data_IF_415858864845
#
_entry.id   IF_415858864845
#
_cell.length_a   1.000
_cell.length_b   1.000
_cell.length_c   1.000
_cell.angle_alpha   90.00
_cell.angle_beta   90.00
_cell.angle_gamma   90.00
#
_symmetry.space_group_name_H-M   'P 1'
#
loop_
_entity.id
_entity.type
_entity.pdbx_description
1 polymer ?
#
# COMPACT_ATOMS: atom_id res chain seq x y z
N UNK A 1 13.95 -9.38 19.73
CA UNK A 1 12.32 -9.07 19.04
C UNK A 1 13.35 -8.34 17.65
N UNK A 2 12.64 -9.27 16.84
CA UNK A 2 13.39 -8.61 14.96
C UNK A 2 12.06 -7.49 14.71
N UNK A 3 12.99 -6.94 14.32
CA UNK A 3 11.81 -5.87 13.47
C UNK A 3 10.82 -5.98 12.21
N UNK A 4 10.59 -7.39 12.24
CA UNK A 4 8.91 -8.06 11.54
C UNK A 4 7.81 -8.11 11.92
N UNK A 5 8.14 -7.85 13.81
CA UNK A 5 6.95 -7.68 14.62
C UNK A 5 6.44 -6.59 14.83
N UNK A 6 6.87 -5.39 14.36
CA UNK A 6 5.73 -4.57 14.74
C UNK A 6 5.16 -3.75 13.63
N UNK A 7 4.14 -3.08 13.86
CA UNK A 7 3.29 -2.72 12.67
C UNK A 7 4.14 -1.06 12.44
N UNK A 8 4.19 -0.97 10.67
CA UNK A 8 4.84 -0.11 10.02
C UNK A 8 3.59 0.09 9.21
N UNK A 9 3.86 2.03 8.99
CA UNK A 9 3.42 2.39 7.47
C UNK A 9 3.79 2.11 6.12
N UNK A 10 2.98 1.21 5.13
CA UNK A 10 3.47 1.14 3.95
C UNK A 10 2.86 2.72 3.17
N UNK A 11 3.35 2.49 1.95
CA UNK A 11 2.46 3.42 0.72
C UNK A 11 2.98 2.58 -0.65
N UNK A 12 1.94 1.85 -1.35
CA UNK A 12 1.75 0.82 -2.10
C UNK A 12 1.67 1.38 -3.45
N UNK A 13 2.07 1.78 -4.46
CA UNK A 13 1.61 2.35 -6.09
C UNK A 13 1.28 0.88 -6.91
N UNK A 14 0.25 0.79 -7.55
CA UNK A 14 -0.39 -0.40 -8.55
C UNK A 14 -0.78 0.52 -9.73
N UNK A 15 -0.42 -0.19 -11.11
CA UNK A 15 -1.22 0.06 -12.17
C UNK A 15 -2.34 -0.52 -11.86
N UNK A 16 -3.88 0.49 -12.47
CA UNK A 16 -4.87 0.02 -12.40
C UNK A 16 -5.77 0.72 -11.27
N UNK A 17 -7.74 0.03 -11.42
CA UNK A 17 -8.22 0.52 -10.18
C UNK A 17 -8.30 -0.02 -9.33
N UNK A 18 -7.54 -0.55 -7.79
CA UNK A 18 -7.45 -1.33 -6.95
C UNK A 18 -9.28 -0.84 -6.14
N UNK A 19 -10.05 -2.12 -6.07
CA UNK A 19 -11.36 -1.77 -5.31
C UNK A 19 -11.38 -2.25 -3.99
N UNK A 20 -11.68 -1.20 -3.08
CA UNK A 20 -10.96 -1.06 -1.52
C UNK A 20 -11.46 -2.68 -1.32
N UNK A 21 -12.40 -3.34 -1.47
CA UNK A 21 -12.94 -4.66 -1.18
C UNK A 21 -11.69 -5.28 -1.21
N UNK A 22 -10.90 -5.27 -1.96
CA UNK A 22 -9.43 -6.62 -2.22
C UNK A 22 -8.40 -6.55 -1.63
N UNK A 23 -8.31 -5.12 -0.60
CA UNK A 23 -7.80 -4.39 0.14
C UNK A 23 -8.16 -4.79 1.96
N UNK A 24 -9.48 -4.85 2.04
CA UNK A 24 -9.96 -4.46 3.16
C UNK A 24 -9.41 -5.40 4.48
N UNK A 25 -9.10 -6.62 4.43
CA UNK A 25 -8.39 -7.48 4.89
C UNK A 25 -7.19 -6.73 5.71
N UNK A 26 -6.44 -6.12 4.67
CA UNK A 26 -5.17 -5.51 4.94
C UNK A 26 -5.33 -4.60 6.22
N UNK A 27 -6.18 -4.33 6.49
CA UNK A 27 -6.43 -3.47 7.86
C UNK A 27 -6.85 -1.82 7.13
N UNK A 28 -7.29 -1.15 8.00
CA UNK A 28 -7.39 0.64 7.42
C UNK A 28 -6.36 1.00 6.35
N UNK A 29 -7.12 0.75 5.39
CA UNK A 29 -6.22 1.67 4.13
C UNK A 29 -6.61 2.95 3.22
N UNK A 30 -5.62 3.53 2.96
CA UNK A 30 -6.07 4.77 2.21
C UNK A 30 -6.02 4.67 1.27
N UNK A 31 -6.84 4.61 -0.28
CA UNK A 31 -6.73 4.64 -1.25
C UNK A 31 -6.88 5.72 -2.21
N UNK A 32 -6.07 6.06 -3.27
CA UNK A 32 -6.32 7.06 -3.86
C UNK A 32 -5.80 6.46 -5.20
N UNK A 33 -6.40 6.91 -6.27
CA UNK A 33 -6.93 6.69 -7.76
C UNK A 33 -6.59 8.28 -8.20
N UNK A 34 -5.50 7.91 -9.14
CA UNK A 34 -4.91 8.94 -9.95
C UNK A 34 -5.15 7.91 -11.76
N UNK A 35 -6.04 9.06 -12.95
CA UNK A 35 -5.61 8.97 -14.13
C UNK A 35 -4.72 9.51 -15.05
N UNK A 36 -3.79 9.04 -15.57
CA UNK A 36 -2.74 9.65 -16.24
C UNK A 36 -3.00 10.03 -17.60
N UNK A 37 -2.24 10.60 -17.76
CA UNK A 37 -2.40 11.58 -19.43
C UNK A 37 -2.57 10.52 -20.22
N UNK A 38 -1.71 9.19 -20.13
CA UNK A 38 -2.26 8.46 -21.38
C UNK A 38 -3.08 7.61 -20.99
N UNK A 39 -3.88 7.39 -20.63
CA UNK A 39 -5.25 6.83 -20.28
C UNK A 39 -5.59 5.95 -19.26
N UNK A 40 -4.05 5.88 -18.47
CA UNK A 40 -3.71 4.97 -17.58
C UNK A 40 -4.49 4.99 -16.14
N UNK A 41 -4.44 4.36 -15.25
CA UNK A 41 -4.73 4.68 -13.42
C UNK A 41 -3.85 3.77 -12.62
N UNK A 42 -3.74 4.46 -11.95
CA UNK A 42 -2.79 4.22 -10.60
C UNK A 42 -3.57 4.23 -9.54
N UNK A 43 -2.76 3.20 -8.85
CA UNK A 43 -4.19 3.19 -7.10
C UNK A 43 -2.78 2.95 -6.20
N UNK A 44 -2.87 4.35 -5.44
CA UNK A 44 -2.01 4.28 -4.31
C UNK A 44 -2.73 3.60 -3.16
N UNK A 45 -2.13 2.68 -2.61
CA UNK A 45 -2.78 2.15 -1.32
C UNK A 45 -1.82 2.55 -0.10
N UNK A 46 -2.37 3.35 1.03
CA UNK A 46 -1.45 3.69 2.62
C UNK A 46 -2.24 3.20 3.61
N UNK A 47 -1.52 2.35 4.42
CA UNK A 47 -2.07 2.01 5.50
C UNK A 47 -0.84 1.36 6.91
N UNK A 48 -1.39 1.09 7.48
CA UNK A 48 -0.44 0.34 8.56
C UNK A 48 -0.72 -1.33 8.32
N UNK A 49 0.39 -1.94 8.12
CA UNK A 49 0.69 -2.87 8.15
C UNK A 49 1.24 -4.27 9.44
N UNK A 50 0.27 -4.92 9.81
CA UNK A 50 0.47 -5.65 11.17
C UNK A 50 2.02 -5.99 11.41
N UNK A 51 2.61 -6.63 10.80
CA UNK A 51 3.49 -7.39 10.40
C UNK A 51 4.51 -7.53 8.64
N UNK A 52 5.27 -7.94 8.47
CA UNK A 52 5.48 -8.27 7.11
C UNK A 52 4.89 -9.79 6.53
N UNK A 53 4.22 -10.47 7.25
CA UNK A 53 3.71 -11.75 6.37
C UNK A 53 2.58 -11.02 6.08
N UNK A 54 1.61 -10.17 6.57
CA UNK A 54 0.54 -9.43 5.75
C UNK A 54 0.61 -8.62 4.72
N UNK A 55 1.95 -8.17 4.59
CA UNK A 55 2.56 -6.90 3.78
C UNK A 55 3.08 -8.29 2.45
N UNK A 56 3.67 -9.08 2.63
CA UNK A 56 3.80 -9.84 1.63
C UNK A 56 2.36 -10.97 0.93
N UNK A 57 1.48 -11.39 1.90
CA UNK A 57 -0.20 -11.56 1.55
C UNK A 57 -0.36 -10.56 0.64
N UNK A 58 -0.24 -9.42 0.69
CA UNK A 58 -0.94 -8.33 -0.35
C UNK A 58 -0.16 -8.22 -1.40
N UNK A 59 0.87 -8.41 -1.38
CA UNK A 59 1.70 -8.27 -2.54
C UNK A 59 1.26 -9.62 -3.40
N UNK A 60 1.20 -10.27 -2.82
CA UNK A 60 0.94 -11.96 -3.74
C UNK A 60 -0.38 -11.66 -3.86
N UNK A 61 -1.55 -11.20 -3.16
CA UNK A 61 -2.79 -11.29 -3.62
C UNK A 61 -3.02 -9.65 -4.47
N UNK A 62 -2.40 -8.80 -4.43
CA UNK A 62 -2.83 -7.97 -6.18
C UNK A 62 -2.25 -8.87 -6.97
N UNK A 63 -0.41 -9.41 -7.06
CA UNK A 63 -0.03 -10.26 -8.11
C UNK A 63 -1.15 -11.60 -8.99
N UNK A 64 -1.84 -12.11 -7.96
CA UNK A 64 -2.51 -12.90 -8.34
C UNK A 64 -4.01 -12.18 -8.96
N UNK A 65 -3.96 -11.16 -9.08
CA UNK A 65 -5.23 -10.96 -9.90
C UNK A 65 -4.69 -10.12 -10.90
N UNK A 66 -3.30 -10.09 -11.41
CA UNK A 66 -2.80 -9.44 -12.50
C UNK A 66 -2.40 -7.90 -12.35
N UNK A 67 -2.65 -7.35 -11.37
CA UNK A 67 -2.53 -6.36 -10.82
C UNK A 67 -1.14 -5.76 -10.34
N UNK A 68 -0.60 -5.15 -11.42
CA UNK A 68 1.27 -4.71 -11.67
C UNK A 68 1.62 -4.09 -10.33
N UNK A 69 2.61 -4.19 -9.58
CA UNK A 69 2.81 -3.24 -8.68
C UNK A 69 4.12 -2.79 -9.25
N UNK A 70 4.14 -1.18 -9.01
CA UNK A 70 5.13 -0.08 -9.52
C UNK A 70 5.57 0.18 -8.09
N UNK A 71 5.55 0.64 -6.91
CA UNK A 71 6.38 0.96 -5.94
C UNK A 71 6.09 0.26 -4.86
N UNK A 72 6.77 -0.12 -3.72
CA UNK A 72 6.39 0.19 -2.24
C UNK A 72 7.08 0.47 -1.77
N UNK A 73 6.75 1.03 -0.53
CA UNK A 73 8.03 2.21 0.59
C UNK A 73 7.61 1.84 1.55
N UNK A 74 8.07 2.11 2.72
CA UNK A 74 8.34 1.89 3.72
C UNK A 74 7.93 2.99 4.19
N UNK A 75 7.11 3.98 5.12
CA UNK A 75 7.08 5.08 5.56
C UNK A 75 7.32 5.22 6.74
N UNK A 76 8.56 6.08 7.33
CA UNK A 76 9.19 6.39 8.50
C UNK A 76 8.41 7.00 9.54
N UNK A 77 8.65 6.29 10.81
CA UNK A 77 7.03 6.94 11.76
C UNK A 77 8.08 7.84 12.19
N UNK A 78 7.80 8.99 11.37
CA UNK A 78 8.40 10.46 11.89
C UNK A 78 8.60 11.69 10.63
N UNK A 79 7.41 11.58 9.72
CA UNK A 79 7.35 12.96 8.86
C UNK A 79 5.88 13.51 9.03
N UNK A 80 5.93 14.66 10.40
CA UNK A 80 4.48 14.82 10.94
C UNK A 80 4.27 15.98 12.02
N UNK A 81 6.20 15.86 12.90
CA UNK A 81 6.21 16.92 13.36
C UNK A 81 7.01 18.11 12.75
N UNK A 82 6.40 18.75 12.51
CA UNK A 82 6.98 20.57 12.62
C UNK A 82 7.42 21.00 11.09
N UNK A 83 5.99 21.62 10.88
CA UNK A 83 6.70 23.17 9.97
C UNK A 83 5.13 23.66 10.36
N UNK A 84 5.01 25.06 11.91
CA UNK A 84 4.45 26.15 10.89
C UNK A 84 3.76 26.63 12.69
#
# INVERSE_FOLDING_TARGET
>A
MSQLDHAVSYTICVEGNVDAALVNWFGPVQISQQRCDDGGALTTLRGEVPDQAALVGLVRHLHGLGIVLLSLVRMEDGEGRNEG
#
